data_IF_098214351828
#
_entry.id   IF_098214351828
#
_cell.length_a   1.000
_cell.length_b   1.000
_cell.length_c   1.000
_cell.angle_alpha   90.00
_cell.angle_beta   90.00
_cell.angle_gamma   90.00
#
_symmetry.space_group_name_H-M   'P 1'
#
loop_
_entity.id
_entity.type
_entity.pdbx_description
1 polymer ?
#
# COMPACT_ATOMS: atom_id res chain seq x y z
N UNK A 1 95.92 3.30 26.93
CA UNK A 1 95.17 2.35 26.78
C UNK A 1 94.12 2.62 28.14
N UNK A 2 92.98 3.36 27.18
CA UNK A 2 91.73 3.39 28.10
C UNK A 2 90.39 2.44 26.65
N UNK A 3 90.39 1.80 26.12
CA UNK A 3 89.99 1.17 25.51
C UNK A 3 89.32 -0.16 26.02
N UNK A 4 89.82 -0.51 27.29
CA UNK A 4 90.26 -1.61 28.12
C UNK A 4 89.57 -1.58 29.51
N UNK A 5 89.18 -0.39 29.96
CA UNK A 5 88.59 -0.12 31.04
C UNK A 5 87.16 -0.33 30.94
N UNK A 6 86.76 -1.48 31.78
CA UNK A 6 85.56 -1.90 31.90
C UNK A 6 84.14 -0.81 32.50
N UNK A 7 84.84 0.02 33.16
CA UNK A 7 83.68 1.22 33.45
C UNK A 7 83.20 2.04 31.98
N UNK A 8 83.87 2.25 31.09
CA UNK A 8 83.49 2.69 29.40
C UNK A 8 82.97 1.69 29.13
N UNK A 9 83.05 0.43 28.94
CA UNK A 9 82.16 -0.53 28.21
C UNK A 9 80.48 -0.47 29.06
N UNK A 10 80.48 -0.64 30.46
CA UNK A 10 79.23 -0.09 31.04
C UNK A 10 78.97 0.96 30.90
N UNK A 11 79.15 2.05 30.15
CA UNK A 11 78.39 2.95 29.62
C UNK A 11 78.38 3.10 28.47
N UNK A 12 78.82 2.97 27.43
CA UNK A 12 78.50 2.47 26.58
C UNK A 12 76.92 1.38 25.78
N UNK A 13 77.61 0.41 27.02
CA UNK A 13 76.11 -0.65 27.10
C UNK A 13 75.16 -0.07 27.75
N UNK A 14 75.21 0.50 28.53
CA UNK A 14 73.91 1.77 29.01
C UNK A 14 73.34 2.56 27.75
N UNK A 15 74.46 3.28 27.24
CA UNK A 15 74.09 4.41 26.53
C UNK A 15 73.28 3.84 25.27
N UNK A 16 73.39 2.17 24.80
CA UNK A 16 72.94 1.44 23.70
C UNK A 16 71.93 0.94 23.93
N UNK A 17 71.30 0.45 25.51
CA UNK A 17 70.13 0.45 26.21
C UNK A 17 69.33 0.85 25.91
N UNK A 18 69.51 2.29 26.60
CA UNK A 18 68.93 3.99 26.24
C UNK A 18 68.50 4.32 25.32
N UNK A 19 69.35 4.23 24.32
CA UNK A 19 68.64 3.84 22.50
C UNK A 19 68.29 3.12 21.78
N UNK A 20 68.06 2.20 22.06
CA UNK A 20 67.68 0.91 21.93
C UNK A 20 66.17 1.02 22.52
N UNK A 21 65.97 1.31 24.02
CA UNK A 21 64.75 1.10 24.98
C UNK A 21 64.03 2.49 24.00
N UNK A 22 64.44 3.79 24.16
CA UNK A 22 63.46 5.33 23.09
C UNK A 22 63.20 4.63 22.23
N UNK A 23 64.02 4.32 21.00
CA UNK A 23 63.64 3.74 19.45
C UNK A 23 62.32 2.54 19.84
N UNK A 24 62.41 1.87 20.64
CA UNK A 24 61.28 1.00 20.80
C UNK A 24 60.07 1.97 21.42
N UNK A 25 60.31 2.62 22.08
CA UNK A 25 58.88 2.87 22.60
C UNK A 25 58.27 4.15 21.86
N UNK A 26 59.18 4.73 20.89
CA UNK A 26 58.50 5.58 20.15
C UNK A 26 58.24 5.20 18.71
N UNK A 27 58.73 3.64 18.46
CA UNK A 27 58.25 3.41 17.09
C UNK A 27 56.62 2.29 17.45
N UNK A 28 56.94 1.93 18.81
CA UNK A 28 56.17 1.40 19.71
C UNK A 28 54.19 2.34 19.51
N UNK A 29 54.70 3.64 19.87
CA UNK A 29 54.03 4.47 20.07
C UNK A 29 53.06 4.99 18.38
N UNK A 30 54.08 4.91 17.66
CA UNK A 30 53.69 4.82 16.22
C UNK A 30 52.71 4.08 15.88
N UNK A 31 53.27 2.51 16.36
CA UNK A 31 52.35 1.52 15.14
C UNK A 31 51.07 1.22 16.35
N UNK A 32 51.31 2.17 17.41
CA UNK A 32 50.10 1.93 17.74
C UNK A 32 48.92 2.91 17.49
N UNK A 33 49.39 4.29 17.26
CA UNK A 33 48.25 4.95 16.33
C UNK A 33 48.18 4.71 14.78
N UNK A 34 49.15 4.43 14.44
CA UNK A 34 48.59 3.92 12.75
C UNK A 34 47.61 2.76 12.86
N UNK A 35 48.53 1.37 14.04
CA UNK A 35 47.15 0.79 14.12
C UNK A 35 45.31 1.17 14.55
N UNK A 36 45.40 2.09 15.50
CA UNK A 36 44.18 2.78 15.55
C UNK A 36 43.80 3.35 14.32
N UNK A 37 44.25 4.08 14.00
CA UNK A 37 44.23 4.46 12.83
C UNK A 37 42.92 3.74 11.51
N UNK A 38 44.32 2.76 11.43
CA UNK A 38 43.61 2.01 10.52
C UNK A 38 42.15 1.23 11.10
N UNK A 39 42.06 0.68 12.33
CA UNK A 39 41.23 -0.01 13.11
C UNK A 39 39.39 1.32 12.56
N UNK A 40 39.81 2.30 12.90
CA UNK A 40 38.86 3.54 13.31
C UNK A 40 38.26 3.97 11.59
N UNK A 41 39.13 3.83 10.62
CA UNK A 41 38.76 3.99 9.48
C UNK A 41 38.46 2.86 8.90
N UNK A 42 38.76 1.65 9.03
CA UNK A 42 37.66 -0.27 8.78
C UNK A 42 36.42 0.27 9.54
N UNK A 43 36.32 0.12 10.61
CA UNK A 43 35.25 1.00 11.40
C UNK A 43 34.16 1.91 10.27
N UNK A 44 34.69 2.90 10.31
CA UNK A 44 34.08 3.97 9.47
C UNK A 44 33.34 3.44 8.26
N UNK A 45 34.53 2.79 7.38
CA UNK A 45 34.01 2.52 5.84
C UNK A 45 33.10 1.10 6.32
N UNK A 46 33.29 0.21 7.37
CA UNK A 46 32.05 -0.63 7.43
C UNK A 46 30.73 -0.18 7.43
N UNK A 47 30.53 1.09 8.77
CA UNK A 47 29.05 1.50 9.41
C UNK A 47 28.82 2.45 7.87
N UNK A 48 29.45 3.21 6.68
CA UNK A 48 29.09 3.82 5.70
C UNK A 48 28.85 2.52 4.63
N UNK A 49 29.24 1.28 4.59
CA UNK A 49 28.58 0.48 3.73
C UNK A 49 27.09 0.34 4.23
N UNK A 50 27.24 -0.11 5.81
CA UNK A 50 25.73 -0.79 6.49
C UNK A 50 24.81 0.89 6.38
N UNK A 51 24.94 1.39 6.24
CA UNK A 51 24.13 3.07 6.42
C UNK A 51 23.66 3.05 4.53
N UNK A 52 24.82 3.16 3.64
CA UNK A 52 24.30 2.99 2.10
C UNK A 52 23.02 2.08 2.20
N UNK A 53 23.48 1.05 2.41
CA UNK A 53 22.65 -0.05 2.28
C UNK A 53 21.22 -0.32 3.02
N UNK A 54 21.07 0.66 3.75
CA UNK A 54 19.69 0.39 4.99
C UNK A 54 18.99 1.54 4.10
N UNK A 55 20.06 2.52 4.07
CA UNK A 55 19.33 3.97 3.15
C UNK A 55 18.25 3.30 1.64
N UNK A 56 19.57 2.50 0.67
CA UNK A 56 18.98 1.94 -0.63
C UNK A 56 17.57 1.11 -0.21
N UNK A 57 17.84 -0.11 0.87
CA UNK A 57 16.54 -0.41 1.24
C UNK A 57 15.26 0.57 1.77
N UNK A 58 15.88 1.45 2.08
CA UNK A 58 14.07 2.50 2.89
C UNK A 58 13.84 3.09 1.20
N UNK A 59 14.46 3.45 0.23
CA UNK A 59 14.21 3.81 -0.89
C UNK A 59 13.59 3.39 -1.25
N UNK A 60 13.59 2.12 -1.52
CA UNK A 60 13.00 0.98 -2.45
C UNK A 60 11.60 0.65 -1.99
N UNK A 61 11.51 0.43 -0.24
CA UNK A 61 10.17 0.67 0.88
C UNK A 61 9.34 1.56 0.73
N UNK A 62 10.45 3.24 0.41
CA UNK A 62 9.28 3.96 0.11
C UNK A 62 8.81 4.15 -1.06
N UNK A 63 9.55 3.98 -2.51
CA UNK A 63 8.73 3.70 -3.49
C UNK A 63 7.80 2.70 -3.65
N UNK A 64 7.86 1.23 -3.19
CA UNK A 64 6.67 0.39 -2.92
C UNK A 64 5.42 0.83 -2.08
N UNK A 65 5.81 1.78 -1.12
CA UNK A 65 4.84 1.84 0.08
C UNK A 65 4.23 2.99 -0.89
N UNK A 66 4.66 4.11 -1.66
CA UNK A 66 4.22 5.24 -2.53
C UNK A 66 3.29 4.69 -3.86
N UNK A 67 3.61 3.48 -4.47
CA UNK A 67 2.67 3.11 -5.44
C UNK A 67 1.72 2.30 -5.02
N UNK A 68 1.76 1.28 -4.02
CA UNK A 68 0.44 0.95 -2.85
C UNK A 68 -0.28 1.83 -2.97
N UNK A 69 -0.34 3.04 -2.07
CA UNK A 69 -1.10 3.76 -1.71
C UNK A 69 -1.99 4.26 -2.61
N UNK A 70 -0.62 4.94 -3.68
CA UNK A 70 -1.33 5.37 -4.89
C UNK A 70 -2.78 4.54 -5.61
N UNK A 71 -2.31 3.30 -5.67
CA UNK A 71 -3.19 1.64 -6.21
C UNK A 71 -4.59 1.73 -5.20
N UNK A 72 -4.21 2.11 -3.98
CA UNK A 72 -5.50 2.24 -2.97
C UNK A 72 -6.38 3.03 -2.90
N UNK A 73 -5.52 4.26 -3.05
CA UNK A 73 -6.65 5.27 -3.24
C UNK A 73 -7.07 5.37 -4.83
N UNK A 74 -6.97 5.13 -5.92
CA UNK A 74 -7.50 4.62 -7.16
C UNK A 74 -8.74 3.63 -6.80
N UNK A 75 -8.38 2.57 -6.10
CA UNK A 75 -9.21 1.02 -5.70
C UNK A 75 -10.51 2.04 -4.69
N UNK A 76 -10.44 3.39 -4.00
CA UNK A 76 -10.93 3.49 -2.87
C UNK A 76 -11.98 4.62 -3.97
N UNK A 77 -11.66 5.52 -4.64
CA UNK A 77 -12.24 6.39 -5.77
C UNK A 77 -12.92 5.51 -6.72
N UNK A 78 -12.53 4.37 -7.24
CA UNK A 78 -13.53 3.48 -8.16
C UNK A 78 -14.19 2.70 -7.38
N UNK A 79 -14.24 2.37 -6.30
CA UNK A 79 -15.35 2.25 -5.10
C UNK A 79 -16.73 3.29 -4.66
N UNK A 80 -16.07 4.39 -4.57
CA UNK A 80 -16.77 5.49 -4.39
C UNK A 80 -18.05 5.57 -5.51
N UNK A 81 -16.97 5.84 -6.90
CA UNK A 81 -17.41 6.35 -7.65
C UNK A 81 -18.86 5.56 -7.97
N UNK A 82 -18.67 3.84 -8.02
CA UNK A 82 -19.51 3.02 -8.31
C UNK A 82 -20.81 3.05 -7.69
N UNK A 83 -20.39 3.02 -6.27
CA UNK A 83 -21.35 3.48 -5.27
C UNK A 83 -22.09 4.63 -5.28
N UNK A 84 -21.74 5.61 -5.48
CA UNK A 84 -22.30 6.84 -6.55
C UNK A 84 -23.31 6.41 -7.50
N UNK A 85 -22.89 5.75 -8.42
CA UNK A 85 -23.66 5.57 -9.19
C UNK A 85 -25.08 3.98 -9.04
N UNK A 86 -24.60 3.19 -8.12
CA UNK A 86 -25.82 2.74 -7.45
C UNK A 86 -26.72 3.60 -6.89
N UNK A 87 -26.17 4.37 -5.79
CA UNK A 87 -27.47 5.84 -5.48
C UNK A 87 -28.39 6.10 -6.48
N UNK A 88 -27.46 6.72 -7.33
CA UNK A 88 -28.08 7.24 -8.49
C UNK A 88 -29.09 6.62 -9.27
N UNK A 89 -28.82 5.01 -9.77
CA UNK A 89 -29.94 4.03 -10.15
C UNK A 89 -31.07 4.09 -9.47
N UNK A 90 -30.46 3.92 -8.13
CA UNK A 90 -31.75 3.27 -7.54
C UNK A 90 -32.92 4.27 -7.07
N UNK A 91 -32.10 5.84 -6.99
CA UNK A 91 -33.61 7.03 -7.13
C UNK A 91 -33.72 7.07 -8.58
N UNK A 92 -33.58 6.50 -9.51
CA UNK A 92 -34.18 6.77 -10.89
C UNK A 92 -35.34 5.93 -10.81
N UNK A 93 -34.82 4.22 -10.16
CA UNK A 93 -35.80 3.36 -10.31
C UNK A 93 -37.07 3.65 -9.72
N UNK A 94 -36.40 4.17 -8.29
CA UNK A 94 -37.86 4.45 -7.28
C UNK A 94 -38.89 5.73 -7.50
N UNK A 95 -37.96 6.58 -8.60
CA UNK A 95 -39.05 7.62 -9.42
C UNK A 95 -39.95 7.29 -10.58
N UNK A 96 -39.10 6.17 -11.03
CA UNK A 96 -40.28 5.31 -12.11
C UNK A 96 -40.87 4.32 -11.47
N UNK A 97 -40.73 3.72 -10.25
CA UNK A 97 -41.91 2.92 -9.43
C UNK A 97 -43.10 4.18 -9.31
N UNK A 98 -42.48 5.49 -8.91
CA UNK A 98 -44.06 6.59 -8.23
C UNK A 98 -44.40 6.64 -9.71
N UNK A 99 -43.63 7.14 -10.44
CA UNK A 99 -44.80 7.49 -11.97
C UNK A 99 -45.62 6.10 -12.14
N UNK A 100 -45.08 5.17 -12.38
CA UNK A 100 -45.86 3.97 -12.76
C UNK A 100 -47.06 3.70 -11.60
N UNK A 101 -47.16 3.69 -10.78
CA UNK A 101 -48.03 4.21 -9.70
C UNK A 101 -49.28 5.15 -9.77
N UNK A 102 -48.77 6.17 -9.95
CA UNK A 102 -49.56 7.54 -10.21
C UNK A 102 -50.26 7.19 -11.46
N UNK A 103 -49.88 6.53 -12.80
CA UNK A 103 -50.20 6.34 -13.81
C UNK A 103 -51.41 5.04 -13.90
N UNK A 104 -51.29 4.24 -12.91
CA UNK A 104 -52.01 3.16 -12.94
C UNK A 104 -53.45 3.70 -11.37
N UNK A 105 -53.08 4.52 -10.43
CA UNK A 105 -53.88 4.69 -10.01
C UNK A 105 -54.68 6.19 -11.01
N UNK A 106 -54.29 6.93 -11.67
CA UNK A 106 -55.13 7.68 -12.80
C UNK A 106 -56.06 6.68 -13.71
N UNK A 107 -55.52 5.38 -14.23
CA UNK A 107 -56.45 4.69 -15.07
C UNK A 107 -57.60 3.94 -14.66
N UNK A 108 -56.91 3.96 -13.00
CA UNK A 108 -58.60 3.39 -12.28
C UNK A 108 -59.57 4.11 -11.43
N UNK A 109 -59.16 6.05 -12.29
CA UNK A 109 -60.25 6.75 -11.44
C UNK A 109 -61.57 6.93 -12.16
N UNK A 110 -62.58 7.26 -11.88
CA UNK A 110 -64.07 6.63 -12.32
C UNK A 110 -64.11 7.50 -13.15
N UNK A 111 -63.75 7.32 -14.66
CA UNK A 111 -64.05 8.69 -15.76
C UNK A 111 -64.32 7.65 -16.86
N UNK A 112 -64.07 6.30 -16.84
CA UNK A 112 -64.76 5.21 -17.72
C UNK A 112 -65.47 4.57 -17.41
N UNK A 113 -66.60 4.50 -17.43
CA UNK A 113 -67.93 3.86 -17.76
C UNK A 113 -68.54 2.79 -17.87
N UNK A 114 -66.99 2.23 -18.90
CA UNK A 114 -66.61 1.12 -19.65
C UNK A 114 -65.96 -0.58 -19.27
N UNK A 115 -65.42 -0.23 -18.51
CA UNK A 115 -64.93 -1.30 -17.92
C UNK A 115 -65.54 -2.28 -17.30
N UNK A 116 -66.56 -3.26 -17.49
CA UNK A 116 -67.24 -4.27 -17.21
C UNK A 116 -66.06 -4.71 -15.84
N UNK A 117 -66.76 -4.27 -14.45
CA UNK A 117 -65.95 -4.78 -13.64
C UNK A 117 -65.71 -5.82 -13.24
N UNK A 118 -64.67 -6.64 -12.84
CA UNK A 118 -64.19 -7.79 -12.31
C UNK A 118 -65.17 -8.11 -11.04
N UNK A 119 -66.12 -8.71 -11.20
CA UNK A 119 -67.74 -8.78 -9.69
C UNK A 119 -66.47 -8.71 -8.92
N UNK A 120 -67.43 -8.36 -7.40
CA UNK A 120 -66.37 -9.00 -6.54
C UNK A 120 -66.52 -10.44 -5.69
N UNK A 121 -65.28 -10.86 -5.82
CA UNK A 121 -65.59 -12.73 -6.10
C UNK A 121 -64.30 -13.20 -6.61
N UNK A 122 -63.19 -12.45 -7.43
CA UNK A 122 -62.33 -13.41 -8.16
C UNK A 122 -61.02 -12.77 -7.57
N UNK A 123 -60.07 -14.18 -6.89
CA UNK A 123 -59.37 -14.53 -6.37
C UNK A 123 -57.51 -14.11 -7.68
N UNK A 124 -57.50 -12.53 -8.64
CA UNK A 124 -56.91 -12.88 -9.09
C UNK A 124 -56.61 -11.29 -9.50
N UNK A 125 -54.87 -10.56 -8.74
CA UNK A 125 -54.93 -10.01 -8.77
C UNK A 125 -54.35 -8.98 -10.74
N UNK A 126 -54.92 -8.05 -11.23
CA UNK A 126 -54.91 -7.34 -11.64
C UNK A 126 -53.32 -7.83 -12.61
N UNK A 127 -53.61 -8.07 -13.97
CA UNK A 127 -52.31 -8.84 -14.37
C UNK A 127 -50.99 -7.48 -14.44
N UNK A 128 -51.62 -6.92 -14.61
CA UNK A 128 -50.56 -5.46 -14.47
C UNK A 128 -50.21 -5.50 -12.96
N UNK A 129 -50.59 -5.79 -11.92
CA UNK A 129 -49.85 -5.36 -10.59
C UNK A 129 -48.73 -6.40 -10.93
N UNK A 130 -48.98 -8.32 -11.54
CA UNK A 130 -48.38 -8.76 -11.50
C UNK A 130 -46.76 -8.33 -12.18
N UNK A 131 -47.15 -8.01 -13.34
CA UNK A 131 -46.13 -7.41 -13.86
C UNK A 131 -45.36 -6.41 -13.69
N UNK A 132 -45.66 -5.30 -12.79
CA UNK A 132 -45.04 -4.32 -11.70
C UNK A 132 -44.39 -4.44 -10.74
N UNK A 133 -44.73 -6.01 -10.07
CA UNK A 133 -44.27 -6.61 -9.16
C UNK A 133 -43.20 -7.43 -9.43
N UNK A 134 -42.83 -8.55 -10.63
CA UNK A 134 -42.03 -9.09 -10.85
C UNK A 134 -41.06 -7.80 -11.83
N UNK A 135 -41.64 -6.84 -12.64
CA UNK A 135 -40.59 -6.11 -12.89
C UNK A 135 -39.52 -5.40 -11.18
N UNK A 136 -40.14 -4.96 -10.53
CA UNK A 136 -40.02 -4.42 -9.12
C UNK A 136 -38.55 -5.21 -8.82
N UNK A 137 -38.76 -6.82 -8.68
CA UNK A 137 -38.15 -7.49 -7.98
C UNK A 137 -37.27 -7.86 -9.26
N UNK A 138 -37.12 -8.28 -10.46
CA UNK A 138 -36.02 -7.94 -11.58
C UNK A 138 -34.88 -6.74 -11.61
N UNK A 139 -35.59 -5.86 -10.88
CA UNK A 139 -34.91 -4.20 -11.03
C UNK A 139 -34.12 -4.34 -9.96
N UNK A 140 -34.88 -4.87 -8.49
CA UNK A 140 -34.04 -5.20 -7.15
C UNK A 140 -32.78 -6.08 -7.25
N UNK A 141 -32.84 -7.28 -8.16
CA UNK A 141 -31.82 -8.63 -7.76
C UNK A 141 -31.05 -7.80 -9.21
N UNK A 142 -31.32 -7.41 -9.74
CA UNK A 142 -29.83 -6.52 -10.61
C UNK A 142 -29.18 -5.85 -10.24
N UNK A 143 -29.86 -4.70 -9.19
CA UNK A 143 -29.21 -3.84 -9.18
C UNK A 143 -28.23 -4.43 -7.74
N UNK A 144 -28.76 -5.39 -6.69
CA UNK A 144 -27.91 -6.39 -6.15
C UNK A 144 -26.69 -6.67 -6.71
N UNK A 145 -27.02 -7.24 -7.90
CA UNK A 145 -26.07 -8.36 -8.96
C UNK A 145 -25.09 -7.45 -9.21
N UNK A 146 -25.13 -5.61 -9.48
CA UNK A 146 -24.90 -4.87 -9.99
C UNK A 146 -23.87 -4.51 -9.05
N UNK A 147 -23.92 -4.19 -7.57
CA UNK A 147 -23.23 -4.27 -6.45
C UNK A 147 -22.19 -4.55 -6.09
N UNK A 148 -22.92 -6.17 -6.05
CA UNK A 148 -21.53 -7.12 -6.37
C UNK A 148 -20.21 -6.94 -6.88
N UNK A 149 -21.18 -7.33 -8.13
CA UNK A 149 -20.32 -7.12 -9.37
C UNK A 149 -18.99 -6.02 -9.59
N UNK A 150 -19.12 -4.72 -8.90
CA UNK A 150 -18.78 -3.51 -8.87
C UNK A 150 -17.73 -3.64 -7.79
N UNK A 151 -17.66 -4.41 -6.79
CA UNK A 151 -17.71 -4.38 -5.76
C UNK A 151 -16.21 -5.61 -5.92
N UNK A 152 -16.70 -6.74 -6.48
CA UNK A 152 -15.46 -7.73 -7.12
C UNK A 152 -14.85 -7.15 -7.87
N UNK A 153 -15.08 -6.15 -8.95
CA UNK A 153 -14.23 -5.77 -9.89
C UNK A 153 -13.25 -4.64 -9.06
N UNK A 154 -13.85 -3.89 -8.56
CA UNK A 154 -12.59 -3.02 -7.97
C UNK A 154 -11.43 -3.67 -6.89
N UNK A 155 -11.93 -4.55 -5.79
CA UNK A 155 -10.69 -5.65 -5.60
C UNK A 155 -10.08 -6.17 -6.51
N UNK A 156 -10.85 -6.63 -7.27
CA UNK A 156 -9.68 -7.39 -8.68
C UNK A 156 -8.47 -6.82 -8.80
N UNK A 157 -9.38 -5.61 -9.42
CA UNK A 157 -8.43 -4.43 -10.25
C UNK A 157 -7.48 -4.03 -9.29
N UNK A 158 -7.73 -3.97 -8.31
CA UNK A 158 -6.74 -3.13 -7.17
C UNK A 158 -5.06 -4.65 -6.77
N UNK A 159 -5.91 -5.92 -6.69
CA UNK A 159 -5.23 -6.90 -6.46
C UNK A 159 -3.98 -6.59 -7.59
N UNK A 160 -4.54 -7.25 -8.99
CA UNK A 160 -3.58 -7.11 -10.26
C UNK A 160 -2.77 -5.72 -10.25
N UNK A 161 -3.31 -4.78 -9.97
CA UNK A 161 -2.64 -3.34 -10.12
C UNK A 161 -1.38 -3.55 -9.59
N UNK A 162 -1.66 -3.80 -7.93
CA UNK A 162 -0.88 -3.94 -7.27
C UNK A 162 0.18 -5.15 -6.86
N UNK A 163 -0.39 -6.51 -7.37
CA UNK A 163 1.22 -6.84 -8.02
C UNK A 163 1.82 -6.86 -8.87
N UNK A 164 1.01 -6.32 -10.13
CA UNK A 164 2.05 -5.45 -11.53
C UNK A 164 2.91 -4.58 -10.96
N UNK A 165 2.50 -3.60 -9.74
CA UNK A 165 3.79 -2.67 -9.17
C UNK A 165 4.91 -3.57 -8.48
N UNK A 166 4.82 -4.42 -7.60
CA UNK A 166 5.13 -5.78 -6.98
C UNK A 166 6.82 -6.02 -8.09
N UNK A 167 6.05 -6.37 -9.47
CA UNK A 167 6.95 -7.48 -10.48
C UNK A 167 7.62 -6.28 -11.36
N UNK A 168 7.09 -5.30 -11.65
CA UNK A 168 7.96 -4.19 -12.55
C UNK A 168 8.92 -3.37 -11.20
N UNK A 169 8.73 -3.49 -9.95
CA UNK A 169 10.30 -3.27 -8.88
C UNK A 169 11.19 -4.20 -9.05
N UNK A 170 11.38 -5.64 -9.61
CA UNK A 170 11.92 -6.79 -9.36
C UNK A 170 12.82 -6.58 -11.02
N UNK A 171 12.65 -5.55 -12.22
CA UNK A 171 12.83 -5.73 -13.21
C UNK A 171 13.72 -4.58 -13.46
#
# INVERSE_FOLDING_TARGET
>A
MTLLDPRVWLAVIICLGLAYGGGRWQQSAHDKAAYQAKTTAAALDAARIQIKAVDDARAEEQRRTTEQTRIANEATQQANAARADAVAAGDAADKLRKRIADLIAASRAPSNSATAGAGPGKPGGDPLDVLVDVLGRSDQASGQLATYADQLRASGLACERSYDALIASGK
#
